data_IF_530272725907
#
_entry.id   IF_530272725907
#
_cell.length_a   1.000
_cell.length_b   1.000
_cell.length_c   1.000
_cell.angle_alpha   90.00
_cell.angle_beta   90.00
_cell.angle_gamma   90.00
#
_symmetry.space_group_name_H-M   'P 1'
#
loop_
_entity.id
_entity.type
_entity.pdbx_description
1 polymer ?
#
# COMPACT_ATOMS: atom_id res chain seq x y z
N UNK A 1 -9.13 -38.46 -34.32
CA UNK A 1 -7.44 -37.93 -34.18
C UNK A 1 -7.12 -36.89 -34.87
N UNK A 2 -6.87 -35.52 -34.10
CA UNK A 2 -6.55 -34.54 -35.14
C UNK A 2 -5.10 -34.43 -35.83
N UNK A 3 -5.65 -33.90 -36.94
CA UNK A 3 -4.61 -33.85 -38.23
C UNK A 3 -3.65 -32.79 -38.15
N UNK A 4 -2.19 -32.88 -38.76
CA UNK A 4 -1.89 -31.82 -38.57
C UNK A 4 -1.97 -30.22 -38.69
N UNK A 5 -3.00 -30.16 -39.67
CA UNK A 5 -3.77 -28.95 -40.16
C UNK A 5 -4.29 -28.29 -38.91
N UNK A 6 -5.10 -29.36 -38.37
CA UNK A 6 -5.67 -29.08 -37.12
C UNK A 6 -5.02 -28.27 -36.11
N UNK A 7 -3.78 -29.30 -35.22
CA UNK A 7 -3.00 -29.02 -34.26
C UNK A 7 -2.83 -27.24 -34.74
N UNK A 8 -2.20 -27.26 -35.87
CA UNK A 8 -1.81 -26.35 -36.60
C UNK A 8 -2.38 -24.96 -36.20
N UNK A 9 -4.21 -24.91 -36.80
CA UNK A 9 -5.07 -24.44 -36.86
C UNK A 9 -5.03 -23.83 -34.93
N UNK A 10 -5.44 -24.54 -34.11
CA UNK A 10 -5.30 -24.96 -33.04
C UNK A 10 -4.40 -23.73 -32.31
N UNK A 11 -3.24 -23.85 -31.96
CA UNK A 11 -1.99 -23.75 -31.70
C UNK A 11 -1.77 -21.80 -32.30
N UNK A 12 -2.11 -21.79 -33.74
CA UNK A 12 -2.40 -20.36 -33.92
C UNK A 12 -3.71 -19.65 -33.46
N UNK A 13 -4.78 -20.14 -33.27
CA UNK A 13 -5.67 -19.46 -32.84
C UNK A 13 -5.73 -18.92 -31.20
N UNK A 14 -4.88 -19.99 -30.55
CA UNK A 14 -4.60 -19.95 -29.38
C UNK A 14 -3.63 -18.79 -28.98
N UNK A 15 -2.52 -18.67 -29.77
CA UNK A 15 -1.50 -17.76 -29.75
C UNK A 15 -2.20 -16.04 -30.57
N UNK A 16 -2.94 -16.37 -30.84
CA UNK A 16 -3.86 -15.15 -31.41
C UNK A 16 -4.70 -13.96 -30.06
N UNK A 17 -5.36 -15.32 -29.49
CA UNK A 17 -5.85 -14.94 -28.43
C UNK A 17 -5.39 -14.68 -27.15
N UNK A 18 -4.57 -15.18 -26.71
CA UNK A 18 -3.09 -14.56 -25.93
C UNK A 18 -3.11 -13.34 -25.65
N UNK A 19 -2.53 -13.34 -26.97
CA UNK A 19 -1.57 -12.33 -27.64
C UNK A 19 -2.63 -10.86 -27.56
N UNK A 20 -4.06 -10.72 -27.58
CA UNK A 20 -4.79 -9.81 -27.74
C UNK A 20 -5.25 -8.61 -26.98
N UNK A 21 -5.08 -9.98 -25.55
CA UNK A 21 -5.46 -9.03 -23.97
C UNK A 21 -4.74 -7.96 -23.24
N UNK A 22 -4.95 -6.84 -23.20
CA UNK A 22 -5.03 -5.62 -22.33
C UNK A 22 -4.99 -5.59 -21.57
N UNK A 23 -3.96 -4.93 -20.57
CA UNK A 23 -3.76 -4.78 -19.12
C UNK A 23 -4.72 -4.48 -18.40
N UNK A 24 -5.30 -5.27 -17.17
CA UNK A 24 -6.52 -4.29 -16.90
C UNK A 24 -5.80 -3.09 -15.73
N UNK A 25 -6.97 -2.53 -15.46
CA UNK A 25 -6.61 -0.66 -14.76
C UNK A 25 -7.12 -1.29 -13.42
N UNK A 26 -7.62 -2.26 -12.52
CA UNK A 26 -8.07 -2.83 -11.31
C UNK A 26 -7.63 -3.93 -10.94
N UNK A 27 -7.77 -3.86 -9.58
CA UNK A 27 -7.67 -5.47 -9.00
C UNK A 27 -8.98 -6.46 -9.68
N UNK A 28 -9.81 -5.98 -10.01
CA UNK A 28 -11.16 -7.23 -10.46
C UNK A 28 -10.41 -7.53 -11.78
N UNK A 29 -10.25 -6.44 -12.37
CA UNK A 29 -9.96 -6.78 -14.19
C UNK A 29 -8.74 -7.59 -14.35
N UNK A 30 -7.51 -7.50 -13.21
CA UNK A 30 -6.71 -8.37 -13.29
C UNK A 30 -6.21 -9.75 -12.70
N UNK A 31 -7.72 -9.61 -11.24
CA UNK A 31 -8.15 -11.35 -11.28
C UNK A 31 -8.99 -12.17 -12.52
N UNK A 32 -9.53 -11.26 -13.42
CA UNK A 32 -10.25 -11.90 -14.77
C UNK A 32 -9.19 -12.26 -15.45
N UNK A 33 -8.24 -11.65 -15.65
CA UNK A 33 -6.86 -11.91 -16.29
C UNK A 33 -6.37 -13.30 -16.16
N UNK A 34 -6.57 -13.30 -14.64
CA UNK A 34 -5.58 -14.14 -14.65
C UNK A 34 -6.06 -15.91 -14.27
N UNK A 35 -7.62 -15.74 -14.13
CA UNK A 35 -8.51 -16.72 -14.08
C UNK A 35 -8.69 -17.42 -15.54
N UNK A 36 -8.13 -16.50 -16.62
CA UNK A 36 -9.00 -16.20 -18.23
C UNK A 36 -7.32 -17.33 -18.77
N UNK A 37 -6.51 -16.59 -18.20
CA UNK A 37 -5.03 -17.07 -18.31
C UNK A 37 -5.11 -19.02 -17.88
N UNK A 38 -5.47 -19.37 -16.74
CA UNK A 38 -5.71 -20.30 -16.49
C UNK A 38 -6.70 -21.67 -17.03
N UNK A 39 -7.58 -20.72 -17.44
CA UNK A 39 -8.27 -21.51 -18.37
C UNK A 39 -7.94 -21.94 -19.80
N UNK A 40 -7.03 -20.81 -20.50
CA UNK A 40 -5.97 -21.06 -21.54
C UNK A 40 -4.62 -22.36 -21.51
N UNK A 41 -4.17 -22.44 -20.07
CA UNK A 41 -3.59 -23.23 -19.59
C UNK A 41 -3.92 -24.72 -19.47
N UNK A 42 -5.00 -24.46 -18.64
CA UNK A 42 -6.54 -25.73 -19.37
C UNK A 42 -6.64 -26.76 -20.59
N UNK A 43 -6.83 -25.19 -21.62
CA UNK A 43 -6.67 -26.44 -22.97
C UNK A 43 -5.49 -26.28 -23.67
N UNK A 44 -4.57 -26.09 -23.10
CA UNK A 44 -3.11 -26.51 -23.54
C UNK A 44 -2.88 -27.82 -23.10
N UNK A 45 -2.91 -28.06 -21.74
CA UNK A 45 -3.05 -29.73 -21.13
C UNK A 45 -3.53 -30.52 -21.69
N UNK A 46 -5.18 -30.05 -22.29
CA UNK A 46 -6.01 -30.74 -22.81
C UNK A 46 -5.49 -31.41 -24.12
N UNK A 47 -4.77 -30.43 -24.91
CA UNK A 47 -3.72 -31.06 -26.23
C UNK A 47 -2.72 -31.32 -26.66
N UNK A 48 -1.88 -31.94 -25.08
CA UNK A 48 -0.32 -32.53 -25.00
C UNK A 48 -0.91 -33.67 -25.56
N UNK A 49 -1.70 -34.87 -24.87
CA UNK A 49 -1.84 -36.37 -25.39
C UNK A 49 -2.19 -35.98 -27.15
N UNK A 50 -2.79 -35.03 -27.80
CA UNK A 50 -2.90 -35.12 -29.23
C UNK A 50 -1.84 -34.99 -29.72
N UNK A 51 -0.75 -34.01 -29.58
CA UNK A 51 0.19 -33.82 -29.66
C UNK A 51 1.55 -35.00 -29.88
N UNK A 52 1.54 -35.36 -28.57
CA UNK A 52 2.22 -36.82 -28.52
C UNK A 52 2.20 -37.96 -29.22
N UNK A 53 0.62 -38.13 -29.69
CA UNK A 53 0.04 -39.20 -30.70
C UNK A 53 0.27 -38.93 -31.50
N UNK A 54 0.53 -37.73 -32.36
CA UNK A 54 0.87 -37.07 -33.91
C UNK A 54 2.56 -37.46 -33.82
N UNK A 55 3.24 -36.73 -33.23
CA UNK A 55 4.78 -37.21 -33.01
C UNK A 55 5.31 -38.13 -32.65
N UNK A 56 4.67 -39.35 -32.12
CA UNK A 56 4.72 -41.09 -32.09
C UNK A 56 4.12 -41.45 -33.40
N UNK A 57 3.62 -41.05 -34.26
CA UNK A 57 2.89 -41.37 -35.66
C UNK A 57 3.95 -41.07 -36.01
N UNK A 58 4.61 -39.84 -36.48
CA UNK A 58 5.57 -39.44 -37.11
C UNK A 58 6.55 -40.04 -37.48
N UNK A 59 7.34 -40.66 -36.06
CA UNK A 59 8.21 -41.03 -35.83
C UNK A 59 8.28 -42.67 -36.66
N UNK A 60 6.91 -43.61 -36.11
CA UNK A 60 7.32 -44.57 -36.98
C UNK A 60 7.10 -44.39 -38.32
N UNK A 61 6.21 -43.37 -38.98
CA UNK A 61 6.95 -43.22 -40.80
C UNK A 61 7.84 -42.91 -40.82
N UNK A 62 8.82 -42.51 -40.10
CA UNK A 62 9.98 -42.11 -40.15
C UNK A 62 11.08 -43.31 -40.46
N UNK A 63 10.83 -44.21 -39.34
CA UNK A 63 11.39 -45.49 -38.52
C UNK A 63 10.68 -46.52 -40.53
N UNK A 64 9.65 -46.57 -40.74
CA UNK A 64 9.29 -47.42 -42.11
C UNK A 64 10.41 -46.45 -43.48
N UNK A 65 10.71 -45.50 -43.45
CA UNK A 65 10.91 -44.78 -44.54
C UNK A 65 9.92 -44.46 -45.09
N UNK A 66 9.04 -43.77 -44.68
CA UNK A 66 8.04 -43.10 -45.58
C UNK A 66 7.67 -41.67 -45.54
N UNK A 67 8.37 -41.50 -46.74
CA UNK A 67 8.48 -39.60 -46.42
C UNK A 67 9.35 -39.15 -45.12
N UNK A 68 10.28 -39.51 -45.00
CA UNK A 68 11.23 -39.03 -44.18
C UNK A 68 11.42 -37.35 -43.97
N UNK A 69 11.84 -37.01 -44.68
CA UNK A 69 11.85 -35.70 -44.95
C UNK A 69 10.64 -34.70 -44.74
N UNK A 70 9.71 -35.49 -45.43
CA UNK A 70 8.50 -34.34 -44.94
C UNK A 70 7.81 -34.84 -44.27
N UNK A 71 7.89 -35.91 -43.66
CA UNK A 71 7.57 -36.18 -42.31
C UNK A 71 8.14 -35.60 -40.97
N UNK A 72 9.70 -35.34 -40.96
CA UNK A 72 10.30 -34.61 -40.06
C UNK A 72 10.23 -33.36 -40.33
N UNK A 73 10.20 -32.37 -41.65
CA UNK A 73 9.55 -31.04 -41.40
C UNK A 73 8.22 -30.74 -40.53
N UNK A 74 7.11 -31.69 -40.60
CA UNK A 74 6.10 -31.57 -39.93
C UNK A 74 6.49 -31.63 -38.66
N UNK A 75 7.03 -32.65 -38.16
CA UNK A 75 7.17 -32.46 -36.63
C UNK A 75 7.78 -31.09 -36.01
N UNK A 76 8.90 -30.63 -36.71
CA UNK A 76 9.50 -29.86 -36.27
C UNK A 76 8.97 -28.77 -36.32
N UNK A 77 8.40 -28.48 -37.07
CA UNK A 77 7.60 -27.34 -37.43
C UNK A 77 6.50 -27.13 -36.53
N UNK A 78 5.45 -28.25 -35.69
CA UNK A 78 4.62 -28.62 -34.82
C UNK A 78 5.12 -28.00 -33.57
N UNK A 79 6.58 -28.79 -33.41
CA UNK A 79 6.98 -28.44 -32.31
C UNK A 79 7.81 -27.21 -32.09
N UNK A 80 8.41 -26.38 -32.88
CA UNK A 80 8.24 -25.17 -32.81
C UNK A 80 7.31 -24.00 -32.54
N UNK A 81 6.20 -24.37 -33.14
CA UNK A 81 5.13 -23.39 -32.90
C UNK A 81 4.48 -23.85 -31.86
N UNK A 82 4.21 -24.63 -31.20
CA UNK A 82 4.39 -25.06 -29.58
C UNK A 82 4.48 -24.71 -28.61
N UNK A 83 5.93 -24.82 -29.18
CA UNK A 83 7.07 -24.44 -28.31
C UNK A 83 7.14 -22.71 -27.42
N UNK A 84 6.81 -22.15 -29.25
CA UNK A 84 6.44 -20.42 -29.46
C UNK A 84 4.77 -20.16 -28.19
N UNK A 85 3.70 -21.38 -28.49
CA UNK A 85 2.94 -20.98 -27.71
C UNK A 85 2.81 -21.08 -26.42
N UNK A 86 3.57 -21.59 -25.95
CA UNK A 86 4.20 -22.24 -24.39
C UNK A 86 4.72 -21.08 -23.65
N UNK A 87 5.35 -20.65 -24.79
CA UNK A 87 6.46 -19.51 -24.21
C UNK A 87 5.76 -18.28 -24.03
N UNK A 88 4.80 -17.82 -24.79
CA UNK A 88 3.56 -16.90 -25.15
C UNK A 88 2.66 -16.96 -23.87
N UNK A 89 2.52 -18.00 -23.44
CA UNK A 89 1.17 -17.74 -22.32
C UNK A 89 2.31 -17.50 -21.07
N UNK A 90 3.77 -18.20 -20.92
CA UNK A 90 4.16 -18.11 -19.57
C UNK A 90 5.06 -16.59 -19.43
N UNK A 91 5.46 -16.13 -20.90
CA UNK A 91 5.33 -14.86 -20.99
C UNK A 91 4.47 -13.74 -20.42
N UNK A 92 2.77 -13.92 -20.37
CA UNK A 92 1.97 -13.50 -20.41
C UNK A 92 1.32 -13.84 -19.01
N UNK A 93 1.71 -15.03 -18.31
CA UNK A 93 1.41 -15.33 -16.94
C UNK A 93 2.54 -14.74 -15.82
N UNK A 94 3.85 -14.60 -16.49
CA UNK A 94 4.48 -13.07 -15.38
C UNK A 94 3.94 -12.08 -16.04
N UNK A 95 3.40 -11.28 -16.99
CA UNK A 95 2.81 -10.40 -17.19
C UNK A 95 1.58 -9.91 -16.40
N UNK A 96 0.62 -10.42 -15.96
CA UNK A 96 -0.61 -10.37 -15.50
C UNK A 96 -0.74 -10.58 -13.91
N UNK A 97 0.54 -11.36 -13.55
CA UNK A 97 0.89 -11.70 -12.21
C UNK A 97 1.74 -9.90 -11.83
N UNK A 98 2.31 -9.14 -12.77
CA UNK A 98 2.88 -7.95 -12.09
C UNK A 98 2.09 -7.61 -12.18
N UNK A 99 0.80 -7.30 -13.26
CA UNK A 99 -0.18 -6.71 -13.50
C UNK A 99 -0.77 -6.57 -12.17
N UNK A 100 -1.43 -7.75 -11.46
CA UNK A 100 -1.74 -7.86 -10.45
C UNK A 100 -1.55 -7.52 -9.12
N UNK A 101 -0.04 -7.51 -9.17
CA UNK A 101 0.15 -6.70 -8.03
C UNK A 101 0.69 -5.65 -8.12
N UNK A 102 0.60 -4.64 -9.30
CA UNK A 102 0.76 -3.24 -9.25
C UNK A 102 -1.11 -2.30 -9.03
N UNK A 103 -1.74 -3.00 -9.24
CA UNK A 103 -3.18 -2.64 -8.50
C UNK A 103 -3.58 -2.75 -7.63
N UNK A 104 -3.02 -3.97 -6.87
CA UNK A 104 -2.87 -4.22 -5.58
C UNK A 104 -1.72 -3.00 -4.58
N UNK A 105 -1.31 -2.60 -5.43
CA UNK A 105 -0.16 -1.71 -5.05
C UNK A 105 -0.38 -0.25 -4.91
N UNK A 106 -1.53 0.23 -6.03
CA UNK A 106 -1.88 0.92 -6.46
C UNK A 106 -3.36 1.54 -5.28
N UNK A 107 -3.95 0.53 -5.72
CA UNK A 107 -5.18 0.25 -4.26
C UNK A 107 -4.73 1.26 -2.83
N UNK A 108 -3.68 -0.04 -2.77
CA UNK A 108 -3.40 0.13 -1.13
C UNK A 108 -2.66 1.75 -0.88
N UNK A 109 -1.47 2.14 -1.99
CA UNK A 109 -1.38 3.53 -2.19
C UNK A 109 -1.95 3.99 -1.82
N UNK A 110 -3.13 4.17 -2.79
CA UNK A 110 -4.51 5.64 -2.49
C UNK A 110 -5.09 5.35 -1.59
N UNK A 111 -5.37 4.47 -0.88
CA UNK A 111 -6.12 4.32 0.76
C UNK A 111 -5.24 5.05 1.68
N UNK A 112 -3.71 4.54 1.70
CA UNK A 112 -2.83 5.10 2.40
C UNK A 112 -2.52 6.29 2.79
N UNK A 113 -2.79 7.27 0.94
CA UNK A 113 -2.65 8.52 0.19
C UNK A 113 -3.93 9.03 1.31
N UNK A 114 -4.98 8.59 1.03
CA UNK A 114 -6.26 9.52 1.13
C UNK A 114 -6.44 9.45 2.99
N UNK A 115 -5.83 8.66 4.29
CA UNK A 115 -5.46 8.35 5.41
C UNK A 115 -4.35 9.57 5.60
N UNK A 116 -3.68 9.33 5.04
CA UNK A 116 -2.82 10.89 5.23
C UNK A 116 -3.38 11.97 5.25
N UNK A 117 -3.71 12.16 3.93
CA UNK A 117 -4.57 13.73 4.01
C UNK A 117 -5.43 13.98 4.73
N UNK A 118 -6.24 13.00 5.38
CA UNK A 118 -7.15 13.17 6.07
C UNK A 118 -6.42 13.72 7.50
N UNK A 119 -5.14 13.22 7.90
CA UNK A 119 -4.84 13.43 9.19
C UNK A 119 -3.74 14.71 8.93
N UNK A 120 -3.00 15.01 7.90
CA UNK A 120 -2.68 16.43 7.41
C UNK A 120 -4.04 17.53 7.78
N UNK A 121 -4.62 16.94 6.79
CA UNK A 121 -6.25 18.41 7.64
C UNK A 121 -6.16 18.77 9.23
N UNK A 122 -6.52 17.10 9.82
CA UNK A 122 -6.25 17.20 11.02
C UNK A 122 -5.17 18.22 12.04
N UNK A 123 -3.79 18.13 11.21
CA UNK A 123 -3.04 18.89 12.04
C UNK A 123 -2.84 20.59 11.22
N UNK A 124 -4.15 20.97 11.06
CA UNK A 124 -3.71 21.90 10.21
C UNK A 124 -5.10 23.56 11.52
N UNK A 125 -5.28 22.82 12.71
CA UNK A 125 -5.89 22.92 13.83
C UNK A 125 -5.24 23.38 14.80
N UNK A 126 -4.50 25.17 14.76
CA UNK A 126 -3.84 25.88 15.45
C UNK A 126 -4.26 26.26 16.72
N UNK A 127 -5.57 25.57 17.36
CA UNK A 127 -5.70 26.07 18.73
C UNK A 127 -5.03 25.31 19.36
N UNK A 128 -4.33 26.48 20.59
CA UNK A 128 -3.84 25.82 21.62
C UNK A 128 -4.29 26.10 23.12
N UNK A 129 -5.82 26.22 23.47
CA UNK A 129 -6.22 26.05 24.36
C UNK A 129 -5.85 27.45 25.11
N UNK A 130 -7.11 27.95 25.78
CA UNK A 130 -7.04 29.80 26.51
C UNK A 130 -6.93 29.32 28.24
N UNK A 131 -6.61 28.52 28.66
CA UNK A 131 -6.92 27.87 30.09
C UNK A 131 -6.18 26.39 30.26
N UNK A 132 -6.25 26.16 31.26
CA UNK A 132 -5.53 24.67 31.94
C UNK A 132 -6.40 23.26 31.39
N UNK A 133 -7.30 23.51 31.77
CA UNK A 133 -8.44 22.61 31.37
C UNK A 133 -8.77 22.35 29.82
N UNK A 134 -8.77 23.33 28.93
CA UNK A 134 -8.63 23.54 27.32
C UNK A 134 -7.66 23.03 27.05
N UNK A 135 -6.61 23.30 27.26
CA UNK A 135 -4.84 22.61 26.81
C UNK A 135 -4.72 21.02 27.29
N UNK A 136 -5.51 20.58 28.36
CA UNK A 136 -5.39 19.21 28.61
C UNK A 136 -6.06 18.65 27.87
N UNK A 137 -7.18 19.21 27.48
CA UNK A 137 -8.23 18.44 26.87
C UNK A 137 -7.49 18.37 25.15
N UNK A 138 -7.20 19.09 24.89
CA UNK A 138 -6.49 19.20 23.40
C UNK A 138 -5.24 18.48 23.16
N UNK A 139 -4.00 18.19 24.70
CA UNK A 139 -2.79 17.33 24.83
C UNK A 139 -3.64 16.12 24.50
N UNK A 140 -4.82 15.23 25.00
CA UNK A 140 -5.57 14.30 25.62
C UNK A 140 -5.90 13.71 23.79
N UNK A 141 -6.28 14.50 23.50
CA UNK A 141 -6.88 14.67 21.96
C UNK A 141 -5.78 14.22 20.79
N UNK A 142 -4.74 14.78 21.18
CA UNK A 142 -3.47 14.45 20.51
C UNK A 142 -2.52 13.53 20.55
N UNK A 143 -2.84 13.10 21.73
CA UNK A 143 -2.16 11.67 22.27
C UNK A 143 -2.95 10.45 21.64
N UNK A 144 -3.86 10.54 21.47
CA UNK A 144 -5.11 9.32 20.80
C UNK A 144 -5.12 9.37 19.49
N UNK A 145 -4.60 10.96 18.85
CA UNK A 145 -4.08 10.95 17.63
C UNK A 145 -2.70 10.35 17.42
N UNK A 146 -1.79 10.70 18.25
CA UNK A 146 -0.24 10.25 18.01
C UNK A 146 -0.37 8.72 18.32
N UNK A 147 -1.14 7.86 18.76
CA UNK A 147 -1.33 6.37 19.08
C UNK A 147 -2.22 5.98 17.66
N UNK A 148 -2.82 6.70 16.82
CA UNK A 148 -3.58 6.26 15.84
C UNK A 148 -2.38 6.24 14.20
N UNK A 149 -1.64 7.76 14.51
CA UNK A 149 -0.29 7.30 13.50
C UNK A 149 0.79 6.28 14.01
N UNK A 150 0.63 6.04 14.91
CA UNK A 150 1.41 4.64 15.18
C UNK A 150 0.87 3.26 14.60
N UNK A 151 -0.44 3.03 14.68
CA UNK A 151 -0.93 1.61 14.20
C UNK A 151 -0.72 2.06 12.98
N UNK A 152 -1.17 3.31 12.09
CA UNK A 152 -1.07 2.97 10.46
C UNK A 152 0.88 2.92 9.74
N UNK A 153 1.73 3.03 10.85
CA UNK A 153 2.92 2.44 10.74
C UNK A 153 3.87 1.56 10.06
N UNK A 154 2.38 0.23 10.49
CA UNK A 154 2.89 -0.77 10.16
C UNK A 154 2.48 -1.19 8.49
N UNK A 155 1.41 -0.54 8.20
CA UNK A 155 0.73 -0.67 7.11
C UNK A 155 1.76 0.32 5.74
N UNK A 156 2.38 1.82 6.26
CA UNK A 156 3.03 2.23 5.38
C UNK A 156 4.67 1.37 5.36
N UNK A 157 4.78 0.50 6.12
CA UNK A 157 5.94 0.01 6.11
C UNK A 157 5.71 -1.57 5.18
N UNK A 158 4.71 -2.20 5.64
CA UNK A 158 4.28 -3.52 4.41
C UNK A 158 4.27 -2.59 2.74
N UNK A 159 3.37 -1.78 2.82
CA UNK A 159 3.64 -0.66 1.33
C UNK A 159 5.40 -1.03 1.14
N UNK A 160 5.86 -0.16 1.72
CA UNK A 160 7.27 0.15 1.49
C UNK A 160 8.10 -0.99 0.84
N UNK A 161 7.86 -2.41 1.96
CA UNK A 161 8.59 -3.64 1.28
C UNK A 161 7.72 -4.09 0.49
N UNK A 162 6.60 -3.81 0.68
CA UNK A 162 6.09 -4.60 -1.44
C UNK A 162 6.85 -4.14 -2.32
N UNK A 163 6.18 -2.52 -2.29
CA UNK A 163 7.31 -1.84 -3.08
C UNK A 163 8.45 -2.05 -3.64
N UNK A 164 9.83 -2.35 -2.38
CA UNK A 164 10.99 -3.03 -2.29
C UNK A 164 10.67 -4.52 -3.05
N UNK A 165 10.29 -5.04 -2.98
CA UNK A 165 9.90 -6.22 -3.63
C UNK A 165 9.52 -6.08 -5.07
N UNK A 166 8.35 -5.26 -5.45
CA UNK A 166 8.36 -5.51 -6.85
C UNK A 166 9.47 -4.75 -7.73
N UNK A 167 9.69 -3.66 -7.25
CA UNK A 167 11.49 -2.95 -7.78
C UNK A 167 12.52 -4.10 -8.55
N UNK A 168 12.98 -4.73 -7.40
CA UNK A 168 13.83 -5.33 -7.11
C UNK A 168 13.77 -6.68 -8.01
N UNK A 169 12.50 -7.42 -8.22
CA UNK A 169 12.02 -8.58 -8.93
C UNK A 169 11.96 -7.84 -10.03
N UNK A 170 12.47 -6.09 -10.72
CA UNK A 170 11.95 -6.20 -12.37
C UNK A 170 11.06 -5.69 -12.57
N UNK A 171 9.87 -5.59 -11.61
CA UNK A 171 8.71 -4.87 -12.17
C UNK A 171 8.49 -4.18 -13.66
N UNK A 172 7.65 -4.22 -14.24
CA UNK A 172 7.57 -3.37 -15.43
C UNK A 172 7.61 -2.15 -15.81
N UNK A 173 6.51 -1.83 -14.57
CA UNK A 173 6.25 -0.13 -13.81
C UNK A 173 7.30 -0.07 -12.64
N UNK A 174 8.65 -0.75 -12.47
CA UNK A 174 9.05 -0.14 -11.20
C UNK A 174 9.14 1.51 -11.03
N UNK A 175 9.69 2.21 -11.97
CA UNK A 175 9.84 3.17 -12.27
C UNK A 175 8.86 4.44 -11.57
N UNK A 176 7.66 3.93 -12.06
CA UNK A 176 6.09 4.53 -11.25
C UNK A 176 6.04 4.16 -9.84
N UNK A 177 5.96 2.82 -9.55
CA UNK A 177 6.00 2.38 -8.28
C UNK A 177 7.12 3.14 -7.35
N UNK A 178 8.65 3.08 -7.79
CA UNK A 178 9.68 3.99 -7.02
C UNK A 178 9.04 5.51 -6.45
N UNK A 179 8.27 5.85 -7.52
CA UNK A 179 8.29 7.51 -7.56
C UNK A 179 6.77 7.38 -6.44
N UNK A 180 5.77 6.92 -6.43
CA UNK A 180 4.78 6.37 -5.82
C UNK A 180 5.47 6.42 -4.05
N UNK A 181 5.86 5.69 -4.24
CA UNK A 181 6.71 4.89 -2.75
C UNK A 181 6.99 6.23 -2.21
N UNK A 182 8.41 6.67 -2.96
CA UNK A 182 9.02 8.26 -2.65
C UNK A 182 8.30 9.00 -2.03
N UNK A 183 7.11 9.41 -2.69
CA UNK A 183 6.08 10.40 -2.40
C UNK A 183 5.29 9.60 -1.62
N UNK A 184 5.08 8.95 -1.21
CA UNK A 184 4.24 8.64 0.45
C UNK A 184 4.98 8.39 1.29
N UNK A 185 6.35 8.15 1.53
CA UNK A 185 6.98 8.00 2.15
C UNK A 185 7.54 9.27 2.71
N UNK A 186 8.31 10.45 1.82
CA UNK A 186 7.80 11.65 2.37
C UNK A 186 6.52 12.32 3.22
N UNK A 187 5.74 12.01 2.43
CA UNK A 187 4.55 12.56 3.21
C UNK A 187 4.43 12.47 4.60
N UNK A 188 4.97 10.90 4.80
CA UNK A 188 4.86 10.65 6.03
C UNK A 188 5.58 11.13 7.05
N UNK A 189 7.08 11.53 6.54
CA UNK A 189 7.59 11.80 7.51
C UNK A 189 7.67 12.94 7.72
N UNK A 190 7.11 14.16 6.97
CA UNK A 190 6.47 15.16 6.61
C UNK A 190 5.38 15.65 8.11
N UNK A 191 4.09 14.53 8.10
CA UNK A 191 3.23 14.36 8.69
C UNK A 191 3.52 14.29 10.37
N UNK A 192 4.62 13.45 10.21
CA UNK A 192 5.07 12.90 11.77
C UNK A 192 6.01 13.74 12.02
N UNK A 193 7.19 14.97 11.77
CA UNK A 193 7.23 16.31 11.68
C UNK A 193 6.40 17.09 12.45
N UNK A 194 5.37 17.40 11.48
CA UNK A 194 3.96 18.35 11.82
C UNK A 194 3.44 17.98 13.38
N UNK A 195 3.38 16.45 13.39
CA UNK A 195 2.62 15.81 15.01
C UNK A 195 3.39 16.40 15.88
N UNK A 196 4.63 15.83 15.32
CA UNK A 196 5.67 16.18 16.75
C UNK A 196 5.72 17.86 17.29
N UNK A 197 5.83 18.57 16.30
CA UNK A 197 5.68 20.27 16.63
C UNK A 197 4.54 20.53 17.31
N UNK A 198 3.36 19.91 16.93
CA UNK A 198 1.59 20.33 17.59
C UNK A 198 1.70 20.13 18.97
N UNK A 199 2.44 18.39 19.13
CA UNK A 199 2.65 18.13 20.46
C UNK A 199 3.71 19.09 21.44
N UNK A 200 4.52 19.89 21.25
CA UNK A 200 5.43 20.78 21.43
C UNK A 200 4.76 22.44 21.56
N UNK A 201 3.97 22.69 21.06
CA UNK A 201 3.38 23.95 20.96
C UNK A 201 1.96 23.56 21.98
N UNK A 202 1.67 22.34 22.34
CA UNK A 202 0.32 22.38 23.23
C UNK A 202 1.17 22.00 24.51
N UNK A 203 2.57 21.29 24.69
CA UNK A 203 3.23 21.53 25.98
C UNK A 203 3.76 22.78 26.84
N UNK A 204 3.99 23.55 25.37
CA UNK A 204 4.36 25.15 25.91
C UNK A 204 3.11 25.78 26.73
N UNK A 205 2.14 25.94 25.70
CA UNK A 205 1.14 26.07 26.04
C UNK A 205 0.74 25.63 27.01
N UNK A 206 0.66 24.37 27.80
CA UNK A 206 0.69 24.03 28.87
C UNK A 206 1.03 24.55 29.89
N UNK A 207 2.54 24.61 30.23
CA UNK A 207 3.32 25.53 30.88
C UNK A 207 2.81 26.78 30.67
N UNK A 208 2.24 27.51 30.04
CA UNK A 208 1.85 28.71 30.01
C UNK A 208 0.76 28.81 30.98
N UNK A 209 0.01 28.40 30.70
CA UNK A 209 -1.18 28.53 31.57
C UNK A 209 -1.60 27.95 33.07
N UNK A 210 -0.37 26.88 33.38
CA UNK A 210 -0.20 26.47 33.94
C UNK A 210 0.58 27.46 35.12
N UNK A 211 1.57 28.60 34.65
CA UNK A 211 2.17 29.36 35.08
C UNK A 211 1.21 30.37 35.28
N UNK A 212 0.93 31.29 34.86
CA UNK A 212 -0.69 31.54 34.94
C UNK A 212 -1.38 31.28 36.13
N UNK A 213 -2.13 30.50 36.42
CA UNK A 213 -3.31 29.90 37.13
C UNK A 213 -2.33 30.38 38.13
N UNK A 214 -0.86 29.81 38.28
CA UNK A 214 -0.21 29.67 39.67
C UNK A 214 0.07 31.29 40.18
N UNK A 215 0.13 32.06 39.45
CA UNK A 215 0.74 33.42 39.18
C UNK A 215 -0.81 34.02 39.87
N UNK A 216 -1.77 34.19 39.42
CA UNK A 216 -3.50 34.15 39.54
C UNK A 216 -3.53 33.97 41.34
N UNK A 217 -2.87 32.39 41.31
CA UNK A 217 -3.93 32.27 43.15
C UNK A 217 -2.58 32.98 43.95
N UNK A 218 -1.11 33.15 43.29
CA UNK A 218 -0.41 34.11 44.21
C UNK A 218 -0.55 35.20 45.11
N UNK A 219 -1.14 35.60 43.15
CA UNK A 219 -1.46 36.80 43.59
C UNK A 219 -3.10 37.17 44.89
N UNK A 220 -3.95 36.09 44.92
CA UNK A 220 -4.80 36.24 45.45
C UNK A 220 -4.52 36.17 46.39
N UNK A 221 -3.58 35.46 47.03
CA UNK A 221 -3.05 34.69 48.59
C UNK A 221 -2.20 36.21 48.95
N UNK A 222 -1.39 37.17 48.38
CA UNK A 222 -0.68 38.28 48.52
C UNK A 222 -1.84 39.86 49.58
N UNK A 223 -2.55 39.59 48.65
CA UNK A 223 -3.98 40.47 48.74
C UNK A 223 -4.67 40.05 50.54
N UNK A 224 -5.08 38.67 50.15
CA UNK A 224 -5.54 38.21 51.36
C UNK A 224 -4.62 38.64 52.40
N UNK A 225 -3.45 38.09 52.23
CA UNK A 225 -2.80 38.64 53.53
C UNK A 225 -2.27 39.90 53.97
N UNK A 226 -2.42 40.73 52.75
CA UNK A 226 -2.26 42.19 52.75
C UNK A 226 -3.61 42.84 53.68
N UNK A 227 -4.74 42.37 53.51
CA UNK A 227 -5.78 42.72 54.16
C UNK A 227 -5.90 42.38 55.64
N UNK A 228 -5.87 40.74 55.65
CA UNK A 228 -5.25 40.75 57.45
C UNK A 228 -4.26 41.53 57.97
N UNK A 229 -3.34 41.52 57.29
CA UNK A 229 -1.88 42.24 57.77
C UNK A 229 -2.16 43.88 58.30
N UNK A 230 -3.80 44.85 57.78
CA UNK A 230 -4.22 46.03 57.41
C UNK A 230 -5.16 45.81 58.54
N UNK A 231 -5.63 44.70 58.79
CA UNK A 231 -6.91 44.79 59.38
C UNK A 231 -6.34 45.07 61.13
N UNK A 232 -6.03 46.00 61.33
CA UNK A 232 -5.25 46.31 62.94
C UNK A 232 -6.73 45.76 63.78
N UNK A 233 -7.10 44.37 64.47
CA UNK A 233 -7.57 44.06 65.07
C UNK A 233 -6.62 43.28 66.39
N UNK A 234 -5.63 44.39 66.25
CA UNK A 234 -4.06 43.63 67.43
C UNK A 234 -4.24 45.18 68.61
N UNK A 235 -4.78 46.21 67.96
CA UNK A 235 -4.18 47.35 68.39
C UNK A 235 -5.62 47.94 69.29
N UNK A 236 -6.55 47.32 69.58
CA UNK A 236 -7.71 47.32 70.69
C UNK A 236 -7.50 47.43 72.06
N UNK A 237 -6.94 47.93 72.87
CA UNK A 237 -6.75 48.08 74.52
C UNK A 237 -7.64 47.14 74.84
N UNK A 238 -8.60 46.86 74.82
CA UNK A 238 -9.74 46.04 75.28
C UNK A 238 -9.18 44.57 75.89
N UNK A 239 -8.36 43.78 75.22
CA UNK A 239 -8.06 42.83 75.09
C UNK A 239 -7.09 42.56 76.15
N UNK A 240 -6.46 43.49 76.44
CA UNK A 240 -5.35 43.22 77.65
C UNK A 240 -5.44 43.55 79.20
N UNK A 241 -6.99 44.00 80.01
CA UNK A 241 -7.72 43.69 80.78
C UNK A 241 -9.02 44.10 80.76
N UNK A 242 -9.54 42.45 81.11
CA UNK A 242 -10.92 42.37 81.36
C UNK A 242 -11.16 40.88 81.48
#
# INVERSE_FOLDING_TARGET
>A
MADYRDLMSWIQDMRTIIASDELAKDVTGAEALLERLQEYQTEIDARQDAIAKFNSSGEALIEKNIAPEEVQQKLDKLKKEYDALTNLHEERRILYEQCMDLQLFYRDTEQAETWLTKHETFLLNDDLGDSLDSVEALIKKHEDYEKSLATQSETVKNLDNFATRLINGQHYAKDDIEKRRQALLKRRTELLEKAAKRRQMLDDSYQWQQFERDFHEIKGLMVEKLKTASDENYRDPTNING
#
